data_IF_247437967731
#
_entry.id   IF_247437967731
#
_cell.length_a   1.000
_cell.length_b   1.000
_cell.length_c   1.000
_cell.angle_alpha   90.00
_cell.angle_beta   90.00
_cell.angle_gamma   90.00
#
_symmetry.space_group_name_H-M   'P 1'
#
loop_
_entity.id
_entity.type
_entity.pdbx_description
1 polymer ?
#
# COMPACT_ATOMS: atom_id res chain seq x y z
N UNK A 1 12.00 -3.74 18.06
CA UNK A 1 12.03 -3.49 17.05
C UNK A 1 10.60 -3.16 16.54
N UNK A 2 10.49 -1.65 15.90
CA UNK A 2 9.17 -1.87 15.13
C UNK A 2 8.89 -2.04 14.24
N UNK A 3 7.26 -2.64 14.11
CA UNK A 3 6.60 -3.52 13.26
C UNK A 3 6.57 -2.64 12.02
N UNK A 4 7.34 -3.17 10.82
CA UNK A 4 7.29 -2.84 9.48
C UNK A 4 5.33 -2.93 8.80
N UNK A 5 4.99 -1.83 8.62
CA UNK A 5 3.61 -1.92 7.79
C UNK A 5 3.90 -1.83 6.44
N UNK A 6 3.12 -3.04 5.82
CA UNK A 6 3.00 -2.75 4.62
C UNK A 6 1.99 -2.29 3.82
N UNK A 7 1.19 -2.01 4.89
CA UNK A 7 -0.12 -0.66 4.09
C UNK A 7 -0.67 -0.36 5.60
N UNK A 8 -0.83 1.34 6.00
CA UNK A 8 -1.36 2.25 6.16
C UNK A 8 -2.27 3.37 5.58
N UNK A 9 -2.76 3.93 7.13
CA UNK A 9 -3.06 5.20 6.44
C UNK A 9 -1.89 6.11 6.98
N UNK A 10 -2.27 7.05 6.06
CA UNK A 10 -1.31 8.23 5.80
C UNK A 10 -1.32 9.15 7.47
N UNK A 11 -0.26 9.65 7.46
CA UNK A 11 -0.57 10.05 8.82
C UNK A 11 -1.48 11.13 9.11
N UNK A 12 -1.98 12.06 7.93
CA UNK A 12 -2.79 13.14 7.78
C UNK A 12 -4.44 12.27 7.44
N UNK A 13 -4.43 10.48 7.29
CA UNK A 13 -5.46 9.87 7.17
C UNK A 13 -6.26 10.19 6.10
N UNK A 14 -5.54 11.10 5.13
CA UNK A 14 -6.17 11.21 3.54
C UNK A 14 -5.56 10.18 2.08
N UNK A 15 -4.92 9.60 2.79
CA UNK A 15 -4.32 8.74 1.83
C UNK A 15 -3.80 7.06 2.24
N UNK A 16 -3.81 6.15 1.41
CA UNK A 16 -3.69 4.78 1.79
C UNK A 16 -2.29 4.91 1.38
N UNK A 17 -0.89 4.62 2.69
CA UNK A 17 -0.24 4.61 2.25
C UNK A 17 0.13 3.31 2.50
N UNK A 18 1.11 3.06 1.42
CA UNK A 18 2.08 1.18 1.28
C UNK A 18 3.05 1.38 0.83
N UNK A 19 4.04 0.10 1.55
CA UNK A 19 5.56 0.05 0.83
C UNK A 19 5.72 -0.72 -0.51
N UNK A 20 6.10 -0.24 -1.59
CA UNK A 20 5.85 -0.34 -2.95
C UNK A 20 7.14 -1.79 -2.96
N UNK A 21 6.26 -3.29 -2.53
CA UNK A 21 6.77 -4.31 -2.75
C UNK A 21 7.65 -4.80 -4.01
N UNK A 22 7.51 -3.92 -4.85
CA UNK A 22 8.15 -4.48 -6.23
C UNK A 22 9.73 -3.77 -6.03
N UNK A 23 10.10 -2.82 -5.10
CA UNK A 23 11.17 -2.23 -4.58
C UNK A 23 11.72 -3.06 -3.87
N UNK A 24 11.50 -4.08 -3.20
CA UNK A 24 12.26 -4.71 -2.10
C UNK A 24 12.98 -6.04 -2.87
N UNK A 25 14.11 -5.90 -1.72
CA UNK A 25 15.13 -5.72 -1.49
C UNK A 25 15.47 -4.62 -1.34
N UNK A 26 15.92 -4.33 -2.53
CA UNK A 26 16.88 -3.23 -2.87
C UNK A 26 16.45 -1.76 -2.27
N UNK A 27 14.86 -0.94 -2.50
CA UNK A 27 15.00 0.12 -1.83
C UNK A 27 13.34 -0.46 -1.22
N UNK A 28 13.18 0.36 0.01
CA UNK A 28 11.74 0.15 0.77
C UNK A 28 11.24 2.23 0.47
N UNK A 29 10.42 1.99 -0.55
CA UNK A 29 9.74 3.26 -1.05
C UNK A 29 8.16 3.18 -0.51
N UNK A 30 8.13 3.78 0.12
CA UNK A 30 6.61 4.27 -0.06
C UNK A 30 6.16 5.03 -0.78
N UNK A 31 4.51 4.81 -0.33
CA UNK A 31 3.72 5.41 -1.90
C UNK A 31 2.15 5.76 -0.94
N UNK A 32 1.68 6.90 -1.33
CA UNK A 32 0.36 7.68 -0.87
C UNK A 32 -0.37 7.28 -2.15
N UNK A 33 -1.65 6.80 -2.04
CA UNK A 33 -2.89 6.64 -2.87
C UNK A 33 -4.00 7.11 -2.59
N UNK A 34 -3.76 8.07 -3.26
CA UNK A 34 -5.49 8.80 -2.83
C UNK A 34 -6.77 8.72 -3.36
N UNK A 35 -6.60 7.51 -4.62
CA UNK A 35 -7.98 7.16 -5.31
C UNK A 35 -8.34 5.69 -5.76
N UNK A 36 -9.03 5.30 -5.88
CA UNK A 36 -9.49 3.96 -6.01
C UNK A 36 -8.35 3.64 -7.34
N UNK A 37 -8.46 4.12 -8.40
CA UNK A 37 -7.72 3.84 -9.07
C UNK A 37 -6.15 3.62 -8.95
N UNK A 38 -6.06 4.50 -8.28
CA UNK A 38 -4.28 4.01 -7.76
C UNK A 38 -4.00 3.21 -6.72
N UNK A 39 -4.73 2.79 -6.24
CA UNK A 39 -5.08 1.30 -5.02
C UNK A 39 -5.73 0.07 -6.03
N UNK A 40 -6.10 0.44 -7.01
CA UNK A 40 -6.46 -1.05 -8.38
C UNK A 40 -4.91 -0.95 -9.16
N UNK A 41 -4.35 0.38 -9.34
CA UNK A 41 -3.39 -0.04 -10.00
C UNK A 41 -1.98 -0.38 -9.10
N UNK A 42 -1.77 -0.03 -8.37
CA UNK A 42 -0.55 -0.80 -7.08
C UNK A 42 -1.10 -2.02 -6.79
N UNK A 43 -2.93 -2.42 -6.78
CA UNK A 43 -2.65 -4.42 -6.73
C UNK A 43 -2.40 -4.88 -8.27
N UNK A 44 -2.75 -4.24 -9.53
CA UNK A 44 -2.70 -4.86 -10.37
C UNK A 44 -1.35 -5.14 -11.03
N UNK A 45 -0.49 -3.70 -10.56
CA UNK A 45 0.84 -3.59 -10.89
C UNK A 45 2.13 -4.76 -10.08
N UNK A 46 1.35 -5.53 -8.34
CA UNK A 46 1.76 -6.03 -7.71
C UNK A 46 2.88 -5.47 -6.43
N UNK A 47 2.50 -4.22 -6.96
CA UNK A 47 3.26 -2.79 -5.81
C UNK A 47 2.92 -2.99 -4.17
N UNK A 48 1.23 -3.56 -4.26
CA UNK A 48 0.57 -4.48 -2.71
C UNK A 48 0.63 -5.81 -3.99
N UNK A 49 0.59 -6.68 -2.57
CA UNK A 49 0.45 -8.22 -2.95
C UNK A 49 0.34 -8.99 -1.59
N UNK A 50 -0.14 -10.38 -1.49
CA UNK A 50 -0.86 -11.14 -0.46
C UNK A 50 -1.92 -11.05 -0.32
N UNK A 51 -2.75 -11.96 -0.09
CA UNK A 51 -4.25 -11.81 0.02
C UNK A 51 -4.93 -10.87 1.15
N UNK A 52 -4.54 -11.29 2.16
CA UNK A 52 -4.43 -10.07 3.26
C UNK A 52 -4.38 -8.63 3.24
N UNK A 53 -2.98 -8.17 2.47
CA UNK A 53 -2.90 -6.98 1.54
C UNK A 53 -4.08 -6.30 0.86
N UNK A 54 -4.26 -7.03 0.24
CA UNK A 54 -5.33 -6.59 -0.79
C UNK A 54 -6.74 -6.33 -0.27
N UNK A 55 -7.06 -7.44 0.81
CA UNK A 55 -7.94 -7.29 1.41
C UNK A 55 -8.47 -5.59 2.02
N UNK A 56 -6.84 -5.04 2.91
CA UNK A 56 -7.30 -4.67 3.82
C UNK A 56 -6.93 -3.10 2.78
N UNK A 57 -6.21 -3.26 1.70
CA UNK A 57 -6.51 -2.25 0.93
C UNK A 57 -7.47 -1.93 -0.03
N UNK A 58 -8.27 -2.38 -0.52
CA UNK A 58 -9.25 -2.54 -1.14
C UNK A 58 -10.44 -1.88 -0.13
N UNK A 59 -10.49 -2.37 1.50
CA UNK A 59 -11.44 -1.41 2.41
C UNK A 59 -10.98 -0.24 2.58
N UNK A 60 -9.97 0.30 2.68
CA UNK A 60 -9.13 1.09 3.01
C UNK A 60 -9.25 2.26 1.83
N UNK A 61 -9.21 1.90 0.72
CA UNK A 61 -9.51 2.60 -0.51
C UNK A 61 -10.83 3.34 -0.91
N UNK A 62 -12.00 2.89 0.06
CA UNK A 62 -13.07 3.36 -0.28
C UNK A 62 -13.46 4.56 1.14
#
# INVERSE_FOLDING_TARGET
MEPIRAVQWSPAGDALRIIDQRRLPDACVERELRTVEEVMEAIRTLAVRGAPAIGVAAAIGL
#
